data_IF_169616173741
#
_entry.id   IF_169616173741
#
_cell.length_a   1.000
_cell.length_b   1.000
_cell.length_c   1.000
_cell.angle_alpha   90.00
_cell.angle_beta   90.00
_cell.angle_gamma   90.00
#
_symmetry.space_group_name_H-M   'P 1'
#
loop_
_entity.id
_entity.type
_entity.pdbx_description
1 polymer ?
#
# COMPACT_ATOMS: atom_id res chain seq x y z
N UNK A 1 9.81 -9.11 -25.45
CA UNK A 1 8.02 -9.01 -25.11
C UNK A 1 7.66 -8.00 -23.97
N UNK A 2 7.52 -6.68 -24.74
CA UNK A 2 7.03 -5.81 -23.55
C UNK A 2 6.54 -6.02 -22.41
N UNK A 3 6.59 -5.85 -20.95
CA UNK A 3 5.70 -6.14 -19.38
C UNK A 3 4.81 -5.23 -19.94
N UNK A 4 3.39 -5.74 -20.11
CA UNK A 4 1.78 -5.19 -20.04
C UNK A 4 1.33 -5.65 -18.68
N UNK A 5 0.93 -4.03 -17.62
CA UNK A 5 0.04 -4.56 -16.74
C UNK A 5 -1.03 -3.51 -17.14
N UNK A 6 -1.91 -4.39 -16.27
CA UNK A 6 -3.86 -3.54 -16.29
C UNK A 6 -3.59 -2.86 -14.76
N UNK A 7 -5.23 -1.87 -14.57
CA UNK A 7 -5.41 -1.93 -13.20
C UNK A 7 -6.41 -2.65 -13.20
N UNK A 8 -7.52 -2.93 -11.95
CA UNK A 8 -8.06 -3.29 -11.81
C UNK A 8 -8.66 -2.41 -10.31
N UNK A 9 -10.01 -2.32 -10.53
CA UNK A 9 -10.43 -1.37 -9.61
C UNK A 9 -11.55 -2.32 -8.80
N UNK A 10 -12.03 -1.94 -7.01
CA UNK A 10 -13.44 -2.23 -6.88
C UNK A 10 -13.94 -1.40 -5.50
N UNK A 11 -14.99 -1.03 -5.49
CA UNK A 11 -15.07 -0.56 -4.35
C UNK A 11 -16.50 -0.71 -2.91
N UNK A 12 -16.32 -0.65 -2.30
CA UNK A 12 -17.04 -1.20 -1.15
C UNK A 12 -18.58 -0.56 -0.96
N UNK A 13 -19.21 -1.22 -0.26
CA UNK A 13 -20.55 -0.20 0.28
C UNK A 13 -20.09 0.91 1.07
N UNK A 14 -21.00 1.70 1.57
CA UNK A 14 -20.62 2.43 2.68
C UNK A 14 -20.71 1.73 4.09
N UNK A 15 -19.92 1.75 4.79
CA UNK A 15 -19.54 1.30 6.14
C UNK A 15 -18.18 2.11 6.80
N UNK A 16 -19.02 2.01 8.60
CA UNK A 16 -17.87 2.20 9.30
C UNK A 16 -16.87 1.90 8.81
N UNK A 17 -16.59 0.59 9.12
CA UNK A 17 -15.39 -0.46 8.86
C UNK A 17 -15.14 -1.12 7.10
N UNK A 18 -14.98 -0.33 5.98
CA UNK A 18 -15.25 -0.60 4.71
C UNK A 18 -14.27 -0.94 4.49
N UNK A 19 -14.76 -2.02 3.53
CA UNK A 19 -13.60 -3.47 3.05
C UNK A 19 -14.15 -4.12 1.76
N UNK A 20 -13.26 -3.90 1.23
CA UNK A 20 -13.43 -4.60 -0.71
C UNK A 20 -11.89 -4.97 -1.15
N UNK A 21 -11.99 -6.76 -1.62
CA UNK A 21 -11.43 -7.11 -2.60
C UNK A 21 -11.71 -7.41 -4.23
N UNK A 22 -10.48 -6.87 -4.56
CA UNK A 22 -10.56 -6.72 -5.96
C UNK A 22 -9.85 -8.05 -6.40
N UNK A 23 -10.76 -8.99 -7.62
CA UNK A 23 -10.01 -10.26 -8.27
C UNK A 23 -9.50 -9.27 -9.29
N UNK A 24 -8.59 -10.12 -9.71
CA UNK A 24 -7.88 -10.38 -11.08
C UNK A 24 -8.00 -11.51 -11.75
N UNK A 25 -8.45 -11.37 -13.36
CA UNK A 25 -9.04 -13.09 -14.18
C UNK A 25 -7.84 -13.32 -14.23
N UNK A 26 -8.06 -14.93 -14.58
CA UNK A 26 -6.67 -15.68 -15.08
C UNK A 26 -6.42 -14.95 -16.00
N UNK A 27 -4.94 -15.54 -16.46
CA UNK A 27 -3.66 -15.05 -17.15
C UNK A 27 -3.45 -13.44 -16.26
N UNK A 28 -3.91 -12.89 -15.68
CA UNK A 28 -2.98 -11.56 -14.82
C UNK A 28 -2.65 -12.43 -13.81
N UNK A 29 -1.55 -11.77 -13.18
CA UNK A 29 -0.75 -11.76 -11.41
C UNK A 29 -0.89 -10.64 -10.72
N UNK A 30 -1.07 -9.99 -9.66
CA UNK A 30 -0.53 -9.00 -9.02
C UNK A 30 1.12 -8.84 -8.78
N UNK A 31 0.95 -7.14 -8.96
CA UNK A 31 2.42 -7.29 -8.69
C UNK A 31 2.94 -6.06 -7.99
N UNK A 32 1.58 -5.11 -6.92
CA UNK A 32 1.31 -4.42 -6.50
C UNK A 32 -0.53 -4.20 -6.64
N UNK A 33 -0.64 -2.96 -5.25
CA UNK A 33 -2.19 -2.54 -5.23
C UNK A 33 -1.77 -1.50 -4.49
N UNK A 34 -3.13 -0.61 -4.03
CA UNK A 34 -3.43 0.19 -3.71
C UNK A 34 -4.68 0.64 -2.48
N UNK A 35 -5.01 1.38 -1.99
CA UNK A 35 -6.20 1.73 -1.52
C UNK A 35 -6.69 3.51 -1.12
N UNK A 36 -7.69 3.80 -1.33
CA UNK A 36 -8.19 5.22 -0.90
C UNK A 36 -9.60 5.19 0.01
N UNK A 37 -9.44 5.53 0.82
CA UNK A 37 -10.65 5.88 2.29
C UNK A 37 -11.54 7.36 1.62
N UNK A 38 -12.20 6.99 1.09
CA UNK A 38 -13.69 7.95 0.43
C UNK A 38 -14.33 8.55 1.34
N UNK A 39 -13.38 9.23 2.89
CA UNK A 39 -14.69 9.61 3.91
C UNK A 39 -15.12 10.96 3.55
N UNK A 40 -15.16 11.45 2.92
CA UNK A 40 -15.92 12.45 2.40
C UNK A 40 -15.41 13.84 2.92
N UNK A 41 -16.77 14.73 4.00
CA UNK A 41 -16.81 15.43 4.80
C UNK A 41 -16.97 15.43 6.44
N UNK A 42 -16.82 13.93 6.53
CA UNK A 42 -16.94 13.08 7.94
C UNK A 42 -15.39 13.35 8.80
N UNK A 43 -15.27 12.82 9.94
CA UNK A 43 -13.57 13.31 10.83
C UNK A 43 -12.93 12.38 10.21
N UNK A 44 -13.24 11.21 9.63
CA UNK A 44 -12.39 10.84 8.54
C UNK A 44 -12.12 8.86 8.58
N UNK A 45 -11.97 8.21 8.19
CA UNK A 45 -11.77 6.94 7.88
C UNK A 45 -10.27 6.25 7.07
N UNK A 46 -9.37 5.70 8.29
CA UNK A 46 -8.02 5.36 8.16
C UNK A 46 -8.03 3.63 7.63
N UNK A 47 -6.54 3.89 6.81
CA UNK A 47 -6.48 2.75 5.99
C UNK A 47 -5.95 1.58 7.41
N UNK A 48 -5.95 0.44 7.37
CA UNK A 48 -5.98 -0.62 8.19
C UNK A 48 -5.58 -1.77 7.59
N UNK A 49 -5.71 -2.09 6.35
CA UNK A 49 -4.95 -3.08 5.15
C UNK A 49 -4.90 -2.48 4.15
N UNK A 50 -3.69 -3.08 2.99
CA UNK A 50 -4.55 -3.08 1.42
C UNK A 50 -2.65 -4.34 1.29
N UNK A 51 -3.18 -5.22 1.45
CA UNK A 51 -2.55 -6.16 0.34
C UNK A 51 -3.05 -7.35 -0.97
N UNK A 52 -1.61 -8.33 -0.80
CA UNK A 52 -2.28 -9.53 -1.76
C UNK A 52 -2.62 -10.86 -0.68
N UNK A 53 -4.29 -10.98 -1.36
CA UNK A 53 -3.97 -12.43 -0.86
C UNK A 53 -4.19 -13.27 -1.91
N UNK A 54 -2.89 -13.81 -1.83
CA UNK A 54 -2.26 -14.78 -2.92
C UNK A 54 -2.28 -13.45 -4.66
N UNK A 55 -1.53 -14.41 -5.09
CA UNK A 55 -1.42 -13.79 -6.68
C UNK A 55 -2.74 -13.27 -7.62
N UNK A 56 -3.99 -13.46 -6.93
CA UNK A 56 -5.05 -13.14 -7.49
C UNK A 56 -5.94 -12.02 -7.12
N UNK A 57 -6.08 -11.75 -5.42
CA UNK A 57 -6.96 -11.01 -5.23
C UNK A 57 -6.00 -9.68 -4.22
N UNK A 58 -6.53 -8.97 -4.18
CA UNK A 58 -6.00 -7.89 -3.37
C UNK A 58 -6.98 -7.30 -2.45
N UNK A 59 -6.90 -7.03 -1.07
CA UNK A 59 -7.65 -7.12 0.01
C UNK A 59 -7.21 -5.53 0.40
N UNK A 60 -8.46 -4.73 1.11
CA UNK A 60 -8.57 -3.44 1.54
C UNK A 60 -9.33 -3.18 2.48
N UNK A 61 -8.94 -2.93 3.62
CA UNK A 61 -9.81 -2.46 4.71
C UNK A 61 -9.92 -0.77 5.26
N UNK A 62 -10.76 -0.23 5.72
CA UNK A 62 -10.35 1.22 6.31
C UNK A 62 -11.36 0.74 7.66
N UNK A 63 -11.22 2.07 8.64
CA UNK A 63 -12.16 2.00 10.04
C UNK A 63 -11.74 3.84 10.23
N UNK A 64 -13.72 4.13 10.52
CA UNK A 64 -14.00 5.54 11.08
C UNK A 64 -12.78 4.99 12.48
N UNK A 65 -12.44 5.90 13.51
CA UNK A 65 -11.93 5.86 14.55
C UNK A 65 -12.22 7.13 15.30
N UNK A 66 -12.48 6.68 16.53
CA UNK A 66 -13.58 7.31 17.90
C UNK A 66 -14.71 7.72 17.91
N UNK A 67 -14.97 8.72 16.50
CA UNK A 67 -16.06 8.69 16.04
C UNK A 67 -16.55 8.36 14.84
N UNK A 68 -18.00 8.05 14.65
CA UNK A 68 -18.71 7.35 13.54
C UNK A 68 -18.47 8.64 12.30
N UNK A 69 -17.40 7.40 11.35
CA UNK A 69 -17.46 8.16 9.76
C UNK A 69 -17.15 7.16 8.56
N UNK A 70 -18.75 6.61 8.87
CA UNK A 70 -18.59 5.95 7.27
C UNK A 70 -18.16 6.36 5.98
N UNK A 71 -17.87 5.62 5.67
CA UNK A 71 -16.84 5.87 4.04
C UNK A 71 -17.04 4.37 3.26
N UNK A 72 -16.61 4.73 2.04
CA UNK A 72 -16.70 3.84 0.84
C UNK A 72 -15.08 3.81 0.86
N UNK A 73 -14.58 2.21 0.64
CA UNK A 73 -13.23 2.29 0.28
C UNK A 73 -13.24 1.90 -0.99
N UNK A 74 -11.65 2.03 -1.61
CA UNK A 74 -11.73 1.71 -3.18
C UNK A 74 -10.27 0.75 -3.46
N UNK A 75 -10.43 -0.11 -3.67
CA UNK A 75 -9.02 -1.03 -3.74
C UNK A 75 -8.68 -0.97 -5.21
N UNK A 76 -7.64 -0.89 -5.41
CA UNK A 76 -6.76 -0.80 -6.69
C UNK A 76 -5.62 -2.15 -6.77
N UNK A 77 -5.85 -3.11 -7.89
CA UNK A 77 -4.59 -3.73 -8.02
C UNK A 77 -4.10 -3.79 -9.17
N UNK A 78 -2.68 -3.60 -9.44
CA UNK A 78 -1.92 -3.44 -10.55
C UNK A 78 -1.40 -5.07 -10.68
N UNK A 79 -1.78 -5.70 -12.27
CA UNK A 79 -1.48 -7.09 -12.23
C UNK A 79 -0.62 -6.78 -13.58
N UNK A 80 0.24 -7.52 -13.76
CA UNK A 80 0.98 -7.98 -15.07
C UNK A 80 -0.10 -9.11 -15.85
N UNK A 81 -0.07 -9.20 -16.90
CA UNK A 81 -0.61 -9.69 -17.96
C UNK A 81 0.12 -10.76 -18.46
N UNK A 82 0.15 -12.37 -18.08
CA UNK A 82 0.56 -13.11 -18.52
C UNK A 82 0.92 -14.71 -18.74
N UNK A 83 -0.19 -14.68 -19.74
CA UNK A 83 -1.26 -15.72 -20.02
C UNK A 83 -0.12 -17.16 -20.37
N UNK A 84 1.13 -16.99 -20.49
CA UNK A 84 1.81 -17.79 -20.37
C UNK A 84 2.39 -18.38 -19.45
N UNK A 85 2.31 -17.71 -18.58
CA UNK A 85 3.31 -17.73 -16.75
C UNK A 85 4.66 -18.03 -17.02
N UNK A 86 5.26 -17.30 -18.00
CA UNK A 86 6.76 -16.58 -18.36
C UNK A 86 7.33 -15.98 -16.67
N UNK A 87 6.32 -15.28 -16.13
CA UNK A 87 6.28 -14.46 -14.82
C UNK A 87 6.59 -15.32 -13.79
N UNK A 88 7.62 -15.63 -12.91
CA UNK A 88 7.25 -15.75 -11.52
C UNK A 88 6.89 -14.55 -10.93
N UNK A 89 5.74 -14.56 -9.53
CA UNK A 89 5.63 -13.66 -8.82
C UNK A 89 5.66 -14.47 -7.20
N UNK A 90 6.36 -13.69 -6.32
CA UNK A 90 6.55 -13.97 -5.37
C UNK A 90 5.97 -13.19 -4.12
N UNK A 91 5.29 -13.57 -2.90
CA UNK A 91 5.00 -12.93 -1.83
C UNK A 91 5.59 -13.30 -1.22
N UNK A 92 6.59 -12.53 -0.68
CA UNK A 92 6.77 -12.46 1.38
C UNK A 92 6.02 -11.86 1.89
N UNK A 93 5.99 -12.54 3.23
CA UNK A 93 5.29 -12.06 4.39
C UNK A 93 6.17 -11.82 5.76
N UNK A 94 5.35 -11.07 6.67
CA UNK A 94 6.54 -11.12 7.50
C UNK A 94 5.87 -10.52 8.76
N UNK A 95 5.51 -10.59 9.85
CA UNK A 95 5.06 -10.22 11.45
C UNK A 95 5.40 -9.55 12.31
N UNK A 96 5.28 -8.60 12.90
CA UNK A 96 5.47 -7.85 13.74
C UNK A 96 5.12 -8.48 15.07
N UNK A 97 5.82 -8.35 16.23
CA UNK A 97 4.99 -8.54 17.51
C UNK A 97 4.04 -7.57 18.15
N UNK A 98 3.00 -7.89 19.17
CA UNK A 98 1.95 -6.80 19.29
C UNK A 98 2.57 -5.91 19.97
N UNK A 99 2.34 -4.58 19.58
CA UNK A 99 2.74 -3.29 19.94
C UNK A 99 1.88 -1.95 19.96
N UNK A 100 1.82 -0.78 20.59
CA UNK A 100 0.97 -0.18 19.97
C UNK A 100 1.16 0.52 18.84
N UNK A 101 2.57 0.41 18.55
CA UNK A 101 3.24 1.45 17.88
C UNK A 101 4.33 0.37 16.54
N UNK A 102 3.58 -0.75 16.33
CA UNK A 102 4.29 -1.92 15.22
C UNK A 102 4.57 -1.99 14.21
N UNK A 103 5.93 -2.46 14.19
CA UNK A 103 6.67 -2.47 12.86
C UNK A 103 7.01 -3.91 12.21
N UNK A 104 6.74 -3.77 11.10
CA UNK A 104 7.28 -5.33 10.48
C UNK A 104 8.31 -5.30 8.95
N UNK A 105 9.01 -5.84 8.65
CA UNK A 105 9.91 -5.68 7.36
C UNK A 105 9.82 -7.05 6.57
N UNK A 106 9.14 -7.12 5.43
CA UNK A 106 9.15 -8.85 4.48
C UNK A 106 10.09 -8.42 3.45
N UNK A 107 11.13 -9.49 3.29
CA UNK A 107 12.30 -9.45 2.38
C UNK A 107 12.24 -10.34 1.28
N UNK A 108 12.21 -9.87 -0.13
CA UNK A 108 12.31 -10.84 -0.87
C UNK A 108 13.79 -11.82 -1.85
N UNK A 109 13.19 -12.99 -1.62
CA UNK A 109 14.87 -13.81 -2.22
C UNK A 109 15.14 -12.98 -3.09
N UNK A 110 16.77 -13.61 -3.00
CA UNK A 110 17.41 -12.80 -4.65
C UNK A 110 17.19 -13.23 -5.23
N UNK A 111 17.27 -12.80 -6.98
CA UNK A 111 17.20 -12.44 -7.83
C UNK A 111 15.59 -12.44 -8.22
N UNK A 112 14.87 -11.45 -8.11
CA UNK A 112 13.41 -11.06 -7.63
C UNK A 112 13.72 -9.36 -7.94
N UNK A 113 12.56 -8.68 -8.26
CA UNK A 113 12.61 -7.20 -8.64
C UNK A 113 11.60 -6.59 -7.70
N UNK A 114 12.10 -6.14 -6.84
CA UNK A 114 10.52 -5.59 -6.01
C UNK A 114 9.80 -4.79 -6.96
N UNK A 115 8.33 -5.33 -6.96
CA UNK A 115 7.62 -4.25 -7.75
C UNK A 115 6.15 -3.54 -7.17
N UNK A 116 5.91 -3.97 -5.82
CA UNK A 116 5.36 -3.57 -4.72
C UNK A 116 5.37 -4.13 -3.53
N UNK A 117 4.35 -3.86 -2.93
CA UNK A 117 4.20 -4.40 -1.33
C UNK A 117 2.62 -4.28 -0.76
N UNK A 118 1.95 -4.33 0.68
CA UNK A 118 1.12 -4.28 1.54
C UNK A 118 1.06 -4.31 2.52
N UNK A 119 0.43 -3.78 3.63
CA UNK A 119 0.26 -4.09 5.02
C UNK A 119 -0.69 -4.83 5.28
N UNK A 120 -1.18 -5.29 6.53
CA UNK A 120 -2.24 -5.32 7.36
C UNK A 120 -1.90 -5.52 8.87
N UNK A 121 -2.85 -4.71 9.41
CA UNK A 121 -2.87 -4.45 11.13
C UNK A 121 -4.10 -5.42 11.11
N UNK A 122 -4.00 -6.39 12.28
CA UNK A 122 -4.54 -7.22 12.83
C UNK A 122 -4.65 -6.42 14.20
N UNK A 123 -5.97 -5.46 14.08
CA UNK A 123 -6.59 -4.74 15.29
C UNK A 123 -7.63 -5.22 15.89
N UNK A 124 -7.74 -4.92 17.13
CA UNK A 124 -9.31 -4.94 18.06
C UNK A 124 -9.48 -3.73 18.87
N UNK A 125 -11.06 -3.45 19.52
CA UNK A 125 -10.99 -2.38 20.07
C UNK A 125 -11.07 -1.01 19.28
N UNK A 126 -10.47 0.11 19.97
CA UNK A 126 -9.95 1.37 19.52
C UNK A 126 -9.57 1.08 18.17
N UNK A 127 -8.34 0.10 18.41
CA UNK A 127 -7.65 -0.18 16.77
C UNK A 127 -6.30 0.95 16.61
N UNK A 128 -5.65 -0.39 15.51
CA UNK A 128 -4.33 0.67 15.26
C UNK A 128 -4.43 0.99 13.69
N UNK A 129 -4.02 1.91 13.50
CA UNK A 129 -4.17 2.18 11.87
C UNK A 129 -3.39 2.45 11.15
N UNK A 130 -2.84 2.17 9.88
CA UNK A 130 -1.84 2.10 9.36
C UNK A 130 -0.58 3.69 8.93
N UNK A 131 0.16 3.60 9.11
CA UNK A 131 1.26 5.15 9.20
C UNK A 131 2.37 4.63 8.32
N UNK A 132 2.43 3.04 7.88
CA UNK A 132 3.37 3.37 6.83
C UNK A 132 3.17 1.78 5.79
N UNK A 133 3.75 2.10 4.79
CA UNK A 133 3.40 0.84 3.86
C UNK A 133 3.97 1.22 2.18
N UNK A 134 5.90 1.18 2.40
CA UNK A 134 6.64 1.35 1.41
C UNK A 134 7.83 0.66 1.14
N UNK A 135 8.19 0.67 -0.21
CA UNK A 135 9.63 -0.05 -0.22
C UNK A 135 11.01 0.76 0.78
N UNK A 136 11.28 -0.18 2.02
CA UNK A 136 12.30 0.21 2.62
C UNK A 136 13.68 0.09 2.08
N UNK A 137 13.73 -0.85 0.68
CA UNK A 137 15.23 -1.15 0.46
C UNK A 137 15.08 -1.53 -0.94
N UNK A 138 15.39 -2.57 -1.75
CA UNK A 138 15.89 -3.01 -3.38
C UNK A 138 14.99 -4.37 -2.71
N UNK A 139 15.05 -5.16 -2.06
CA UNK A 139 14.33 -6.52 -1.62
C UNK A 139 12.99 -6.22 -0.76
N UNK A 140 12.70 -4.97 0.24
CA UNK A 140 12.30 -5.46 1.61
C UNK A 140 11.13 -4.18 1.45
N UNK A 141 10.14 -4.86 1.73
CA UNK A 141 8.92 -3.93 2.07
C UNK A 141 8.51 -3.64 3.65
N UNK A 142 8.42 -2.05 4.11
CA UNK A 142 8.31 -2.08 5.48
C UNK A 142 6.96 -1.51 5.68
N UNK A 143 6.41 -1.83 7.25
CA UNK A 143 4.84 -1.49 7.22
C UNK A 143 4.72 -0.99 8.72
N UNK A 144 4.24 0.21 8.65
CA UNK A 144 4.13 0.61 10.05
C UNK A 144 2.96 1.18 10.49
N UNK A 145 2.29 0.91 11.58
CA UNK A 145 0.65 1.27 12.66
C UNK A 145 1.23 2.17 13.98
N UNK A 146 -0.29 2.45 14.53
CA UNK A 146 -0.14 3.15 15.48
C UNK A 146 -1.25 2.89 15.99
N UNK A 147 -1.49 2.78 17.40
CA UNK A 147 -2.77 3.13 17.97
C UNK A 147 -3.13 4.75 18.31
N UNK A 148 -4.24 5.23 18.60
CA UNK A 148 -4.39 6.65 18.84
C UNK A 148 -5.07 7.11 20.40
N UNK A 149 -4.30 8.13 20.73
CA UNK A 149 -5.37 8.25 22.19
C UNK A 149 -5.62 7.09 23.40
N UNK A 150 -6.07 5.63 22.78
CA UNK A 150 -6.14 4.93 23.33
C UNK A 150 -5.24 3.66 23.16
N UNK A 151 -4.30 3.12 24.45
CA UNK A 151 -3.40 2.18 23.50
C UNK A 151 -4.43 0.96 23.70
N UNK A 152 -3.96 0.28 22.23
CA UNK A 152 -4.56 -0.40 21.75
C UNK A 152 -3.70 -1.79 20.37
N UNK A 153 -2.52 -2.53 21.71
CA UNK A 153 -1.38 -2.90 20.71
C UNK A 153 -1.63 -4.16 19.98
N UNK A 154 -1.56 -3.79 18.65
CA UNK A 154 -2.14 -4.52 17.30
C UNK A 154 -0.75 -5.89 16.84
N UNK A 155 -0.68 -6.47 15.94
CA UNK A 155 -0.07 -7.14 15.24
C UNK A 155 -0.14 -6.48 13.90
N UNK A 156 1.03 -5.96 12.91
CA UNK A 156 1.11 -5.61 11.81
C UNK A 156 1.78 -6.73 10.76
N UNK A 157 1.40 -7.19 9.49
CA UNK A 157 1.94 -7.70 8.55
C UNK A 157 2.32 -6.91 7.59
N UNK A 158 3.95 -6.84 7.69
CA UNK A 158 4.02 -6.42 5.92
C UNK A 158 4.36 -7.30 4.96
N UNK A 159 4.42 -7.01 3.54
CA UNK A 159 3.51 -8.36 2.23
C UNK A 159 5.00 -7.49 1.40
N UNK A 160 6.03 -8.13 0.83
CA UNK A 160 6.80 -8.01 -0.74
C UNK A 160 6.43 -8.83 -1.44
N UNK A 161 5.99 -7.92 -2.55
CA UNK A 161 6.05 -8.60 -4.15
C UNK A 161 7.02 -8.18 -5.06
N UNK A 162 7.23 -9.57 -5.58
CA UNK A 162 8.44 -9.57 -6.46
C UNK A 162 8.07 -10.62 -8.03
N UNK A 163 8.77 -9.81 -8.81
CA UNK A 163 8.66 -11.02 -10.22
C UNK A 163 10.34 -11.05 -10.77
N UNK A 164 10.27 -12.19 -11.31
CA UNK A 164 11.22 -12.86 -11.99
C UNK A 164 10.51 -13.26 -13.13
N UNK A 165 11.88 -13.32 -14.36
CA UNK A 165 11.47 -13.85 -15.68
C UNK A 165 11.83 -15.53 -15.59
N UNK A 166 10.48 -16.54 -15.56
CA UNK A 166 11.25 -18.07 -15.24
C UNK A 166 12.41 -17.98 -16.14
N UNK A 167 12.45 -17.99 -17.34
CA UNK A 167 13.71 -18.18 -18.45
C UNK A 167 15.09 -17.85 -17.81
N UNK A 168 15.02 -16.84 -17.33
CA UNK A 168 16.42 -16.80 -16.90
C UNK A 168 16.95 -15.06 -17.11
N UNK A 169 16.62 -14.99 -19.09
CA UNK A 169 17.35 -14.41 -19.70
C UNK A 169 16.28 -12.92 -19.83
N UNK A 170 16.03 -12.26 -18.49
CA UNK A 170 15.05 -10.53 -18.97
C UNK A 170 16.26 -9.37 -18.06
N UNK A 171 16.70 -8.76 -18.66
CA UNK A 171 17.03 -8.05 -18.08
C UNK A 171 16.32 -6.69 -17.88
N UNK A 172 15.47 -6.74 -16.28
CA UNK A 172 14.54 -6.52 -16.04
C UNK A 172 15.24 -4.69 -15.35
N UNK A 173 14.77 -3.87 -15.42
CA UNK A 173 15.06 -3.10 -14.48
C UNK A 173 14.24 -2.58 -13.50
N UNK A 174 14.49 -2.11 -12.04
CA UNK A 174 13.41 -1.21 -11.13
C UNK A 174 13.74 -0.03 -10.94
N UNK A 175 12.94 1.03 -10.72
CA UNK A 175 13.37 2.66 -10.22
C UNK A 175 12.57 2.70 -9.19
N UNK A 176 12.58 3.22 -8.17
CA UNK A 176 11.57 4.08 -6.70
C UNK A 176 11.99 5.47 -7.42
N UNK A 177 10.69 6.36 -6.90
CA UNK A 177 10.95 7.77 -7.27
C UNK A 177 10.35 7.82 -5.81
N UNK A 178 10.77 8.73 -4.92
CA UNK A 178 10.22 9.12 -3.77
C UNK A 178 9.45 10.85 -4.22
N UNK A 179 8.38 11.15 -3.36
CA UNK A 179 8.13 12.68 -3.06
C UNK A 179 7.71 12.76 -1.99
N UNK A 180 7.78 13.72 -1.11
CA UNK A 180 7.57 14.31 -0.09
C UNK A 180 6.77 15.60 -0.07
N UNK A 181 5.54 15.17 0.48
CA UNK A 181 4.44 17.06 0.15
C UNK A 181 4.80 17.96 1.58
N UNK A 182 4.18 18.63 1.56
CA UNK A 182 4.20 19.68 2.69
C UNK A 182 3.87 19.02 3.98
N UNK A 183 4.14 19.99 4.87
CA UNK A 183 3.60 19.49 6.62
C UNK A 183 2.52 20.23 6.58
N UNK A 184 1.42 19.66 7.01
CA UNK A 184 -0.17 19.56 7.13
C UNK A 184 -0.81 18.31 7.74
N UNK A 185 -1.22 19.47 8.73
CA UNK A 185 -3.00 18.59 9.06
C UNK A 185 -3.59 17.37 8.37
N UNK A 186 -3.55 17.40 7.03
CA UNK A 186 -3.94 16.39 5.89
C UNK A 186 -3.40 16.78 4.47
N UNK A 187 -1.70 16.30 4.78
CA UNK A 187 -0.87 16.00 3.93
C UNK A 187 -0.77 15.11 2.91
N UNK A 188 -0.09 15.63 1.83
CA UNK A 188 -0.98 15.03 0.30
C UNK A 188 0.67 15.20 -0.10
N UNK A 189 0.91 13.97 -1.23
CA UNK A 189 2.13 13.81 -1.73
C UNK A 189 1.68 13.06 -3.18
N UNK A 190 2.29 13.20 -4.66
CA UNK A 190 1.96 12.51 -5.64
C UNK A 190 3.55 12.47 -6.72
N UNK A 191 4.22 11.23 -6.19
CA UNK A 191 5.17 10.58 -7.06
C UNK A 191 5.02 9.96 -8.17
N UNK A 192 5.46 10.91 -9.59
CA UNK A 192 5.55 10.42 -10.39
C UNK A 192 6.34 9.51 -11.93
N UNK A 193 6.45 8.99 -12.67
CA UNK A 193 7.64 7.96 -13.00
C UNK A 193 7.74 8.93 -14.54
N UNK A 194 8.59 8.63 -15.41
CA UNK A 194 8.94 9.20 -16.62
C UNK A 194 8.18 8.40 -17.58
N UNK A 195 8.24 8.79 -18.43
CA UNK A 195 7.27 8.14 -20.00
C UNK A 195 8.11 6.73 -20.06
N UNK A 196 8.92 6.14 -20.02
CA UNK A 196 10.00 5.06 -20.17
C UNK A 196 9.78 4.21 -19.10
N UNK A 197 9.14 4.42 -17.82
CA UNK A 197 8.57 3.48 -16.66
C UNK A 197 7.59 2.76 -17.23
N UNK A 198 6.94 1.41 -16.51
CA UNK A 198 6.08 0.82 -16.24
C UNK A 198 5.48 1.64 -14.97
N UNK A 199 4.44 1.32 -14.37
CA UNK A 199 4.30 1.35 -12.75
C UNK A 199 3.79 0.26 -12.45
N UNK A 200 4.41 -0.64 -11.52
CA UNK A 200 4.34 -1.62 -10.65
C UNK A 200 3.73 -1.63 -9.54
N UNK A 201 3.68 -0.63 -8.74
CA UNK A 201 3.43 0.05 -7.53
C UNK A 201 3.70 0.91 -6.70
N UNK A 202 3.40 1.02 -5.75
CA UNK A 202 4.01 2.04 -4.92
C UNK A 202 3.68 2.59 -3.25
N UNK A 203 4.31 2.89 -2.51
CA UNK A 203 3.89 3.14 -1.05
C UNK A 203 3.70 4.74 -0.59
N UNK A 204 3.16 4.61 0.89
CA UNK A 204 3.13 5.39 1.61
C UNK A 204 3.85 5.63 2.85
N UNK A 205 4.54 6.33 3.32
CA UNK A 205 5.17 7.03 4.96
C UNK A 205 4.41 7.92 4.96
N UNK A 206 3.96 8.31 6.26
CA UNK A 206 3.53 9.47 7.02
C UNK A 206 4.82 9.22 7.98
N UNK A 207 5.08 10.94 8.16
CA UNK A 207 6.37 11.11 8.86
C UNK A 207 5.98 12.25 10.35
N UNK A 208 5.15 11.22 10.93
CA UNK A 208 4.29 11.53 12.03
C UNK A 208 5.59 11.80 13.43
N UNK A 209 4.99 12.60 14.08
CA UNK A 209 5.57 12.52 15.57
C UNK A 209 4.23 13.02 16.69
N UNK A 210 4.77 12.45 18.03
CA UNK A 210 3.56 13.07 18.88
C UNK A 210 2.20 12.25 18.90
N UNK A 211 1.27 12.81 18.80
CA UNK A 211 -0.30 11.96 18.16
C UNK A 211 -0.47 12.00 16.88
N UNK A 212 0.62 12.86 15.90
CA UNK A 212 0.90 11.91 14.57
C UNK A 212 -0.45 11.90 13.51
N UNK A 213 -0.13 11.76 12.39
CA UNK A 213 -1.11 11.65 11.30
C UNK A 213 -0.82 10.08 10.80
N UNK A 214 -1.86 9.42 10.26
CA UNK A 214 -2.98 7.75 10.05
C UNK A 214 -2.84 7.94 8.48
N UNK A 215 -2.61 6.90 7.52
CA UNK A 215 -2.94 7.17 6.41
C UNK A 215 -4.03 6.85 5.79
N UNK A 216 -4.95 7.76 4.94
CA UNK A 216 -5.93 7.36 4.38
C UNK A 216 -6.13 7.61 3.25
N UNK A 217 -4.57 7.51 2.26
CA UNK A 217 -4.94 6.99 0.88
C UNK A 217 -3.49 6.55 0.22
N UNK A 218 -3.06 5.90 -0.50
CA UNK A 218 -1.99 5.16 -1.11
C UNK A 218 -2.48 4.27 -2.35
N UNK A 219 -2.63 5.28 -3.30
CA UNK A 219 -3.08 4.38 -4.49
C UNK A 219 -2.61 4.87 -5.99
N UNK A 220 -2.42 3.77 -7.13
CA UNK A 220 -1.92 4.72 -8.41
C UNK A 220 -2.86 5.75 -9.15
N UNK A 221 -2.04 6.37 -9.95
CA UNK A 221 -3.19 7.43 -10.61
C UNK A 221 -2.59 7.82 -11.72
N UNK A 222 -3.15 6.70 -13.03
CA UNK A 222 -1.84 6.51 -14.20
C UNK A 222 -0.07 6.07 -13.91
N UNK A 223 0.30 7.36 -14.16
CA UNK A 223 1.93 6.66 -14.21
C UNK A 223 2.59 7.02 -12.21
N UNK A 224 1.73 7.92 -11.53
CA UNK A 224 1.91 8.45 -10.63
C UNK A 224 1.33 7.33 -9.33
N UNK A 225 2.09 7.66 -8.01
CA UNK A 225 0.93 7.24 -6.86
C UNK A 225 1.15 8.31 -6.39
N UNK A 226 -0.24 8.13 -5.30
CA UNK A 226 -0.43 9.41 -5.06
C UNK A 226 -1.23 8.94 -3.46
N UNK A 227 -0.38 9.54 -2.28
CA UNK A 227 -1.00 9.25 -0.94
C UNK A 227 -1.79 10.32 0.02
N UNK A 228 -2.23 10.35 0.84
CA UNK A 228 -2.76 10.98 1.78
C UNK A 228 -2.60 10.77 3.35
N UNK A 229 -2.42 11.37 4.10
CA UNK A 229 -2.65 11.14 5.80
C UNK A 229 -3.75 12.26 6.41
N UNK A 230 -4.13 11.98 7.05
CA UNK A 230 -4.48 13.27 8.45
C UNK A 230 -4.28 13.26 9.50
N UNK A 231 -4.03 13.85 10.43
CA UNK A 231 -4.08 13.84 12.48
C UNK A 231 -5.30 13.18 12.25
N UNK A 232 -5.60 13.34 13.74
CA UNK A 232 -7.33 12.63 14.26
C UNK A 232 -7.67 13.14 15.50
N UNK A 233 -8.53 13.94 15.29
CA UNK A 233 -8.88 14.79 16.38
C UNK A 233 -8.65 16.06 17.33
N UNK A 234 -7.06 15.75 17.19
CA UNK A 234 -6.02 16.69 17.71
C UNK A 234 -4.73 17.25 16.28
N UNK A 235 -4.74 18.21 16.67
CA UNK A 235 -4.12 19.13 15.43
C UNK A 235 -2.73 18.67 15.69
N UNK A 236 -2.05 17.52 13.95
CA UNK A 236 -0.92 17.01 14.42
C UNK A 236 0.15 16.93 13.02
N UNK A 237 0.57 18.13 12.48
CA UNK A 237 0.88 18.14 11.58
C UNK A 237 2.29 17.47 11.13
N UNK A 238 1.86 16.87 9.85
CA UNK A 238 2.84 15.92 9.61
C UNK A 238 3.22 16.14 8.02
N UNK A 239 4.57 15.49 7.23
CA UNK A 239 4.75 15.42 5.76
C UNK A 239 4.63 13.70 5.74
N UNK A 240 3.70 13.51 4.23
CA UNK A 240 3.87 12.17 3.76
C UNK A 240 4.84 11.87 2.79
N UNK A 241 5.26 10.93 2.85
CA UNK A 241 5.84 10.73 1.37
C UNK A 241 5.43 9.83 0.45
N UNK A 242 4.90 9.95 -0.72
CA UNK A 242 4.78 8.74 -2.00
C UNK A 242 5.76 8.79 -2.63
N UNK A 243 5.86 6.80 -2.78
CA UNK A 243 6.78 5.66 -3.95
C UNK A 243 6.09 5.52 -4.96
N UNK A 244 6.78 5.52 -6.21
CA UNK A 244 6.32 5.05 -7.17
C UNK A 244 7.50 4.09 -7.62
N UNK A 245 6.82 2.93 -7.73
CA UNK A 245 7.52 2.00 -8.73
C UNK A 245 7.52 1.62 -9.83
N UNK A 246 8.55 1.96 -10.58
CA UNK A 246 8.38 1.81 -11.99
C UNK A 246 9.11 0.11 -12.78
N UNK A 247 8.83 -0.56 -13.69
CA UNK A 247 9.70 -1.83 -14.02
C UNK A 247 9.94 -1.24 -15.34
N UNK A 248 10.89 -1.84 -16.09
CA UNK A 248 11.18 -2.03 -17.72
C UNK A 248 12.07 -2.73 -18.30
N UNK A 249 12.09 -3.71 -19.14
CA UNK A 249 12.73 -4.25 -19.29
C UNK A 249 13.74 -3.55 -20.68
N UNK A 250 14.85 -4.07 -20.89
CA UNK A 250 16.16 -3.68 -21.50
C UNK A 250 16.50 -4.56 -22.14
#
# INVERSE_FOLDING_TARGET
MSIKTKLFQAISAEAAHPQVTVDVPAGFKIIGGGALDNWGSGVGNMLTAAYPQGPNAWFVAGKDHEQSSPATIIGFAIAIHDPNDEWDVTIQSESGGPDPHPSATATLPDGYHLTGGGASVNWTGAGNLLTASFPSGDLTWEARSKDHDVPDPAVITAYAIGIRHRGGHVNLKRTVQPVTGDNDQHPTATACLSSEWTLSGGGALDNWNGDGNLLTASFPQGKCWSVAGKDHIHPSPATVTAFAIGIRQI
#
